data_IF_481377776422
#
_entry.id   IF_481377776422
#
_cell.length_a   1.000
_cell.length_b   1.000
_cell.length_c   1.000
_cell.angle_alpha   90.00
_cell.angle_beta   90.00
_cell.angle_gamma   90.00
#
_symmetry.space_group_name_H-M   'P 1'
#
loop_
_entity.id
_entity.type
_entity.pdbx_description
1 polymer ?
#
# COMPACT_ATOMS: atom_id res chain seq x y z
N UNK A 1 -18.19 -10.64 6.30
CA UNK A 1 -18.09 -9.25 7.23
C UNK A 1 -16.90 -10.00 8.11
N UNK A 2 -17.34 -10.78 9.13
CA UNK A 2 -15.94 -11.19 9.94
C UNK A 2 -14.87 -11.66 9.22
N UNK A 3 -15.11 -12.81 8.66
CA UNK A 3 -13.43 -13.45 7.75
C UNK A 3 -12.84 -12.32 7.24
N UNK A 4 -13.77 -10.84 6.61
CA UNK A 4 -13.34 -10.02 5.61
C UNK A 4 -12.28 -9.40 6.56
N UNK A 5 -12.54 -8.76 7.51
CA UNK A 5 -11.88 -8.20 8.71
C UNK A 5 -10.60 -9.34 9.19
N UNK A 6 -10.84 -10.60 9.59
CA UNK A 6 -9.43 -11.26 9.64
C UNK A 6 -8.86 -11.37 8.85
N UNK A 7 -8.47 -11.63 7.68
CA UNK A 7 -8.10 -11.14 6.70
C UNK A 7 -7.37 -9.84 6.52
N UNK A 8 -8.08 -8.98 6.57
CA UNK A 8 -7.50 -7.07 6.79
C UNK A 8 -6.90 -6.96 7.96
N UNK A 9 -7.01 -7.89 9.36
CA UNK A 9 -6.28 -8.05 10.60
C UNK A 9 -4.69 -8.77 10.02
N UNK A 10 -4.41 -10.13 9.16
CA UNK A 10 -3.58 -10.63 9.00
C UNK A 10 -2.66 -10.02 8.31
N UNK A 11 -2.82 -9.36 7.01
CA UNK A 11 -2.24 -8.49 6.66
C UNK A 11 -1.72 -7.38 7.22
N UNK A 12 -2.42 -6.81 8.33
CA UNK A 12 -1.64 -5.28 8.54
C UNK A 12 -1.04 -5.88 10.18
N UNK A 13 -0.94 -6.75 10.29
CA UNK A 13 0.18 -7.90 11.37
C UNK A 13 1.27 -8.39 10.78
N UNK A 14 1.37 -8.71 9.46
CA UNK A 14 2.25 -9.36 8.87
C UNK A 14 3.82 -8.60 9.51
N UNK A 15 4.92 -9.53 9.26
CA UNK A 15 6.06 -8.68 9.80
C UNK A 15 7.18 -9.51 8.44
N UNK A 16 8.58 -8.76 8.63
CA UNK A 16 9.62 -9.51 8.18
C UNK A 16 10.42 -9.49 9.25
N UNK A 17 11.34 -10.30 9.34
CA UNK A 17 12.52 -10.72 9.73
C UNK A 17 13.92 -9.93 9.37
N UNK A 18 14.32 -9.24 9.62
CA UNK A 18 15.31 -8.03 9.11
C UNK A 18 16.41 -8.11 9.79
N UNK A 19 17.77 -8.36 9.43
CA UNK A 19 19.13 -8.52 10.27
C UNK A 19 19.41 -7.29 9.10
N UNK A 20 20.50 -6.37 10.68
CA UNK A 20 21.08 -4.69 10.01
C UNK A 20 22.31 -5.09 10.16
N UNK A 21 23.24 -5.04 9.45
CA UNK A 21 24.56 -4.99 9.37
C UNK A 21 25.45 -3.34 9.36
N UNK A 22 26.09 -3.03 10.01
CA UNK A 22 26.60 -1.98 9.59
C UNK A 22 27.79 -2.26 8.08
N UNK A 23 27.97 -1.30 7.04
CA UNK A 23 28.42 -1.93 6.11
C UNK A 23 30.42 -1.60 6.88
N UNK A 24 31.16 -2.47 5.80
CA UNK A 24 32.65 -2.43 6.65
C UNK A 24 33.30 -1.55 6.28
N UNK A 25 32.85 -0.85 5.70
CA UNK A 25 33.92 0.63 5.10
C UNK A 25 33.83 1.79 5.87
N UNK A 26 32.24 1.31 7.10
CA UNK A 26 32.10 2.39 8.08
C UNK A 26 32.38 2.05 9.35
N UNK A 27 33.03 0.94 9.89
CA UNK A 27 33.68 0.78 10.48
C UNK A 27 34.77 1.22 11.19
N UNK A 28 34.98 2.13 12.25
CA UNK A 28 35.76 2.81 12.65
C UNK A 28 36.28 2.07 14.03
N UNK A 29 35.93 1.37 14.26
CA UNK A 29 36.51 0.79 15.07
C UNK A 29 37.35 -0.62 15.54
N UNK A 30 37.89 -0.96 16.49
CA UNK A 30 38.69 -2.72 15.82
C UNK A 30 37.86 -3.58 15.86
N UNK A 31 36.53 -3.78 16.68
CA UNK A 31 35.31 -4.50 16.60
C UNK A 31 34.97 -4.25 16.34
N UNK A 32 34.54 -5.38 15.12
CA UNK A 32 32.89 -5.13 14.53
C UNK A 32 31.79 -5.32 15.49
N UNK A 33 30.41 -4.09 14.86
CA UNK A 33 29.29 -3.98 15.73
C UNK A 33 28.81 -5.60 15.22
N UNK A 34 27.96 -6.20 16.73
CA UNK A 34 26.96 -6.91 16.33
C UNK A 34 25.91 -6.88 15.34
N UNK A 35 25.44 -7.68 14.54
CA UNK A 35 24.38 -7.51 13.72
C UNK A 35 23.00 -7.28 14.67
N UNK A 36 22.13 -5.95 14.61
CA UNK A 36 20.88 -6.25 14.96
C UNK A 36 19.73 -6.67 14.20
N UNK A 37 18.82 -7.57 14.97
CA UNK A 37 17.41 -8.22 14.01
C UNK A 37 16.34 -7.53 15.37
N UNK A 38 15.33 -7.49 13.96
CA UNK A 38 13.88 -6.92 14.42
C UNK A 38 12.80 -7.42 13.17
N UNK A 39 11.68 -7.41 13.97
CA UNK A 39 10.70 -8.16 12.96
C UNK A 39 9.72 -6.22 12.40
N UNK A 40 10.19 -6.19 11.12
CA UNK A 40 9.48 -5.23 10.33
C UNK A 40 8.42 -5.44 9.82
N UNK A 41 7.45 -4.37 10.05
CA UNK A 41 6.32 -4.75 9.52
C UNK A 41 6.17 -4.22 8.31
N UNK A 42 5.57 -5.06 7.13
CA UNK A 42 5.40 -5.25 6.00
C UNK A 42 4.41 -3.77 5.54
N UNK A 43 3.92 -3.43 6.19
CA UNK A 43 2.72 -2.07 5.72
C UNK A 43 3.58 -1.20 6.57
N UNK A 44 4.46 -0.53 6.37
CA UNK A 44 5.33 0.60 6.70
C UNK A 44 6.24 1.08 6.05
N UNK A 45 6.82 2.03 5.79
CA UNK A 45 8.00 2.57 5.44
C UNK A 45 9.12 2.21 6.26
N UNK A 46 10.52 1.89 5.49
CA UNK A 46 11.57 1.76 6.30
C UNK A 46 11.98 2.61 7.23
N UNK A 47 12.10 2.24 8.39
CA UNK A 47 11.78 3.80 9.76
C UNK A 47 13.56 4.00 9.84
N UNK A 48 14.63 3.03 8.82
CA UNK A 48 15.86 3.98 9.70
C UNK A 48 16.76 4.83 8.66
N UNK A 49 16.21 5.41 7.73
CA UNK A 49 16.53 6.23 6.34
C UNK A 49 15.52 7.29 6.20
N UNK A 50 14.50 7.22 6.38
CA UNK A 50 13.34 8.49 5.99
C UNK A 50 12.84 9.02 7.14
N UNK A 51 12.98 10.65 6.76
CA UNK A 51 12.43 11.73 7.22
C UNK A 51 10.67 11.28 7.56
N UNK A 52 10.27 11.55 8.78
CA UNK A 52 8.75 11.14 9.26
C UNK A 52 7.87 11.92 8.21
N UNK A 53 8.12 13.27 7.76
CA UNK A 53 7.53 14.25 7.47
C UNK A 53 7.35 13.71 5.96
N UNK A 54 8.32 13.27 5.63
CA UNK A 54 8.82 12.75 3.53
C UNK A 54 7.80 11.32 3.56
N UNK A 55 7.86 10.62 4.61
CA UNK A 55 7.17 9.34 4.62
C UNK A 55 5.62 9.86 4.69
N UNK A 56 4.97 10.67 5.35
CA UNK A 56 3.95 11.27 5.94
C UNK A 56 3.28 12.06 4.29
N UNK A 57 4.29 12.86 3.95
CA UNK A 57 3.91 13.74 2.44
C UNK A 57 3.48 12.51 1.71
N UNK A 58 4.18 11.33 1.24
CA UNK A 58 4.42 11.05 0.51
C UNK A 58 3.66 9.50 0.54
N UNK A 59 3.36 9.12 2.00
CA UNK A 59 2.11 8.45 1.93
C UNK A 59 0.44 8.97 1.46
N UNK A 60 0.64 9.78 1.99
CA UNK A 60 -0.43 11.12 1.70
C UNK A 60 -0.83 11.25 0.08
N UNK A 61 0.11 11.69 -0.43
CA UNK A 61 0.75 11.53 -2.02
C UNK A 61 -0.15 10.60 -2.81
N UNK A 62 0.10 9.24 -2.39
CA UNK A 62 -0.31 7.60 -2.78
C UNK A 62 -1.89 7.44 -2.26
N UNK A 63 -2.00 7.94 -1.38
CA UNK A 63 -3.76 7.98 -0.95
C UNK A 63 -4.43 8.67 -1.93
N UNK A 64 -4.07 9.70 -2.08
CA UNK A 64 -4.79 11.17 -2.52
C UNK A 64 -4.41 10.47 -4.34
N UNK A 65 -3.80 10.33 -4.55
CA UNK A 65 -3.71 9.40 -6.12
C UNK A 65 -4.52 8.14 -6.18
N UNK A 66 -4.66 7.02 -5.52
CA UNK A 66 -5.35 6.18 -5.50
C UNK A 66 -6.99 6.47 -5.04
N UNK A 67 -7.09 7.35 -4.59
CA UNK A 67 -8.84 8.11 -4.28
C UNK A 67 -9.28 8.68 -5.93
N UNK A 68 -8.19 9.53 -6.43
CA UNK A 68 -8.82 9.74 -8.14
C UNK A 68 -8.56 8.61 -8.86
N UNK A 69 -8.31 7.64 -8.50
CA UNK A 69 -8.16 6.37 -9.27
C UNK A 69 -9.85 5.53 -9.46
N UNK A 70 -10.20 5.45 -8.00
CA UNK A 70 -11.24 4.98 -7.56
C UNK A 70 -12.82 5.75 -7.50
N UNK A 71 -12.37 6.82 -7.01
CA UNK A 71 -13.24 7.86 -6.89
C UNK A 71 -13.34 9.21 -7.53
N UNK A 72 -12.13 9.82 -8.65
CA UNK A 72 -12.22 10.89 -9.01
C UNK A 72 -11.67 12.05 -7.54
N UNK A 73 -11.00 11.86 -6.64
CA UNK A 73 -11.14 12.44 -5.78
C UNK A 73 -11.81 13.06 -4.91
N UNK A 74 -13.27 12.45 -4.98
CA UNK A 74 -14.43 12.55 -3.57
C UNK A 74 -14.42 12.62 -2.50
N UNK A 75 -14.03 11.15 -1.88
CA UNK A 75 -13.77 10.53 -0.88
C UNK A 75 -12.58 11.38 -0.22
N UNK A 76 -11.10 11.74 -0.43
CA UNK A 76 -10.35 12.02 -0.03
C UNK A 76 -10.74 13.89 0.39
N UNK A 77 -11.28 14.47 -0.67
CA UNK A 77 -11.43 15.82 -0.60
C UNK A 77 -12.60 16.54 0.30
N UNK A 78 -13.90 15.13 0.94
CA UNK A 78 -14.57 15.48 1.62
C UNK A 78 -14.14 15.12 3.23
N UNK A 79 -12.87 14.68 3.36
CA UNK A 79 -12.41 14.61 4.56
C UNK A 79 -11.87 15.69 5.25
N UNK A 80 -12.05 15.78 6.52
CA UNK A 80 -10.80 16.75 7.12
C UNK A 80 -9.55 16.28 7.50
N UNK A 81 -8.25 17.57 8.10
CA UNK A 81 -7.35 17.28 8.22
C UNK A 81 -7.46 16.46 9.38
N UNK A 82 -7.97 16.12 10.43
CA UNK A 82 -8.18 15.69 11.47
C UNK A 82 -8.05 13.62 10.79
N UNK A 83 -9.07 13.83 9.88
CA UNK A 83 -9.34 12.07 9.33
C UNK A 83 -7.84 12.12 8.52
N UNK A 84 -7.03 12.98 7.53
CA UNK A 84 -5.77 12.70 6.99
C UNK A 84 -4.80 12.18 8.36
N UNK A 85 -4.74 12.89 9.22
CA UNK A 85 -4.23 12.71 10.17
C UNK A 85 -4.21 11.26 10.84
N UNK A 86 -5.47 11.00 11.22
CA UNK A 86 -6.01 9.72 11.99
C UNK A 86 -5.51 8.57 11.02
N UNK A 87 -5.32 8.65 9.65
CA UNK A 87 -5.05 7.66 8.59
C UNK A 87 -3.39 7.63 8.84
N UNK A 88 -2.56 8.50 9.12
CA UNK A 88 -1.15 8.59 8.96
C UNK A 88 -0.71 8.18 10.44
N UNK A 89 -1.27 8.42 11.67
CA UNK A 89 -0.92 8.04 12.65
C UNK A 89 -1.21 6.58 13.47
N UNK A 90 -2.43 5.76 12.59
CA UNK A 90 -3.26 4.74 12.49
C UNK A 90 -2.26 4.28 11.72
N UNK A 91 -1.74 3.89 11.08
CA UNK A 91 -0.31 3.82 9.94
C UNK A 91 1.09 3.81 11.04
N UNK A 92 1.36 4.56 11.15
CA UNK A 92 2.54 5.18 11.64
C UNK A 92 2.99 4.52 13.17
N UNK A 93 1.83 4.49 14.11
CA UNK A 93 1.49 3.68 15.19
C UNK A 93 1.44 1.99 15.56
N UNK A 94 1.32 1.74 14.50
CA UNK A 94 0.78 0.16 14.14
C UNK A 94 -0.88 -0.06 14.98
N UNK A 95 -1.58 1.05 14.61
CA UNK A 95 -3.08 1.13 15.69
C UNK A 95 -4.21 0.89 14.73
N UNK A 96 -4.55 -0.45 13.83
CA UNK A 96 -5.02 -0.97 12.69
C UNK A 96 -6.62 -0.39 12.97
N UNK A 97 -7.32 -0.30 14.28
CA UNK A 97 -8.81 0.17 14.62
C UNK A 97 -8.57 1.67 14.50
N UNK A 98 -7.53 2.21 14.83
CA UNK A 98 -7.62 3.82 13.88
C UNK A 98 -7.89 3.72 12.53
N UNK A 99 -6.27 3.32 12.18
CA UNK A 99 -6.31 3.43 10.58
C UNK A 99 -7.64 3.00 9.96
N UNK A 100 -8.84 1.69 10.16
CA UNK A 100 -9.68 1.25 9.81
C UNK A 100 -10.68 2.15 10.06
N UNK A 101 -11.02 2.83 10.90
CA UNK A 101 -12.02 3.73 11.11
C UNK A 101 -12.36 4.50 10.17
N UNK A 102 -11.25 4.89 9.44
CA UNK A 102 -11.27 5.97 8.47
C UNK A 102 -11.30 5.42 6.84
N UNK A 103 -10.09 4.70 6.75
CA UNK A 103 -10.15 4.18 5.50
C UNK A 103 -11.24 3.16 5.01
N UNK A 104 -11.81 2.65 5.92
CA UNK A 104 -13.06 1.69 4.79
C UNK A 104 -14.09 3.06 4.43
N UNK A 105 -13.87 3.87 4.32
CA UNK A 105 -14.86 5.26 3.55
C UNK A 105 -13.93 5.39 2.42
N UNK A 106 -12.83 4.58 2.17
CA UNK A 106 -12.08 4.77 0.70
C UNK A 106 -12.04 3.64 0.09
N UNK A 107 -12.71 2.35 0.82
CA UNK A 107 -13.08 1.14 -0.17
C UNK A 107 -14.43 1.08 0.06
N UNK A 108 -15.47 2.00 0.08
CA UNK A 108 -16.77 2.11 0.08
C UNK A 108 -17.31 2.92 -1.61
N UNK A 109 -18.32 2.05 -1.67
CA UNK A 109 -18.59 2.85 -3.05
C UNK A 109 -18.83 4.33 -2.77
N UNK A 110 -18.80 5.28 -3.95
CA UNK A 110 -19.29 6.76 -3.51
C UNK A 110 -20.73 6.91 -4.82
N UNK A 111 -21.54 7.63 -3.87
CA UNK A 111 -22.65 7.96 -4.86
C UNK A 111 -23.56 6.63 -5.47
N UNK A 112 -24.22 7.07 -6.74
CA UNK A 112 -24.46 5.79 -7.41
C UNK A 112 -23.32 5.30 -8.32
N UNK A 113 -22.08 4.85 -7.58
CA UNK A 113 -21.06 4.64 -8.05
C UNK A 113 -20.87 3.29 -7.88
N UNK A 114 -21.50 1.61 -9.16
CA UNK A 114 -20.93 0.35 -8.57
C UNK A 114 -20.01 0.03 -8.08
N UNK A 115 -19.20 0.42 -6.99
CA UNK A 115 -17.68 0.00 -7.30
C UNK A 115 -16.98 1.21 -7.40
N UNK A 116 -15.48 1.20 -7.28
CA UNK A 116 -14.54 1.63 -7.95
C UNK A 116 -14.28 1.90 -9.64
N UNK A 117 -14.05 3.07 -9.93
CA UNK A 117 -13.91 3.35 -11.49
C UNK A 117 -12.62 2.60 -11.71
N UNK A 118 -11.51 2.82 -11.55
CA UNK A 118 -10.38 1.82 -11.41
C UNK A 118 -9.43 1.45 -10.33
N UNK A 119 -8.82 0.53 -10.32
CA UNK A 119 -8.25 -0.51 -9.53
C UNK A 119 -6.79 0.45 -9.20
N UNK A 120 -6.10 0.94 -7.94
CA UNK A 120 -5.07 1.35 -7.93
C UNK A 120 -3.99 -0.03 -7.42
N UNK A 121 -3.41 0.42 -9.00
CA UNK A 121 -2.40 -1.58 -8.91
C UNK A 121 -0.91 -0.68 -9.46
N UNK A 122 -0.15 -1.31 -8.62
CA UNK A 122 1.26 -1.26 -9.43
C UNK A 122 1.58 -2.96 -9.63
N UNK A 123 2.64 -3.19 -10.85
CA UNK A 123 3.44 -4.11 -10.71
C UNK A 123 5.01 -3.61 -11.07
N UNK A 124 5.66 -4.49 -10.10
CA UNK A 124 7.16 -4.51 -10.17
C UNK A 124 7.76 -5.56 -10.38
N UNK A 125 8.57 -5.21 -11.40
CA UNK A 125 9.21 -6.08 -12.49
C UNK A 125 10.33 -6.22 -11.55
N UNK A 126 11.54 -7.23 -11.46
CA UNK A 126 12.53 -7.51 -11.15
C UNK A 126 13.79 -6.23 -10.94
N UNK A 127 13.77 -5.48 -11.97
CA UNK A 127 14.57 -5.00 -12.42
C UNK A 127 14.04 -3.46 -11.37
N UNK A 128 13.32 -3.46 -11.07
CA UNK A 128 12.87 -2.22 -10.12
C UNK A 128 11.93 -1.45 -10.91
N UNK A 129 11.55 -1.54 -12.21
CA UNK A 129 10.41 -0.63 -12.59
C UNK A 129 8.89 -1.32 -12.44
N UNK A 130 8.20 -0.01 -12.55
CA UNK A 130 6.63 -0.53 -12.34
C UNK A 130 5.94 -0.02 -13.13
N UNK A 131 4.55 -0.94 -13.64
CA UNK A 131 3.59 0.04 -14.63
C UNK A 131 2.78 0.07 -13.90
N UNK A 132 2.05 1.21 -14.26
CA UNK A 132 0.41 1.03 -13.57
C UNK A 132 0.16 2.37 -14.48
N UNK A 133 -1.25 1.03 -15.00
CA UNK A 133 -2.39 1.60 -15.91
C UNK A 133 -3.45 1.78 -15.79
N UNK A 134 -4.45 2.69 -15.70
CA UNK A 134 -5.92 2.23 -15.92
C UNK A 134 -6.55 1.36 -15.97
N UNK A 135 -7.24 0.23 -15.04
CA UNK A 135 -7.80 -0.68 -15.07
C UNK A 135 -9.27 -0.74 -14.43
N UNK A 136 -10.56 -1.01 -15.37
CA UNK A 136 -11.47 -1.29 -14.67
C UNK A 136 -11.40 -2.35 -14.08
N UNK A 137 -12.28 -2.41 -12.96
CA UNK A 137 -12.64 -3.63 -12.01
C UNK A 137 -13.95 -4.59 -12.47
N UNK A 138 -14.08 -4.04 -13.72
CA UNK A 138 -15.42 -4.97 -14.20
C UNK A 138 -15.25 -5.29 -15.84
N UNK A 139 -15.37 -6.28 -16.43
CA UNK A 139 -15.77 -6.81 -18.06
C UNK A 139 -16.87 -5.81 -18.57
N UNK A 140 -16.89 -6.07 -19.84
CA UNK A 140 -17.76 -4.99 -20.61
C UNK A 140 -18.95 -5.67 -20.44
N UNK A 141 -19.20 -6.67 -20.05
CA UNK A 141 -20.30 -7.46 -19.69
C UNK A 141 -20.63 -7.35 -18.23
N UNK A 142 -20.31 -6.47 -17.40
CA UNK A 142 -20.44 -6.04 -15.53
C UNK A 142 -19.95 -6.90 -15.24
N UNK A 143 -19.53 -8.03 -15.33
CA UNK A 143 -18.84 -9.13 -14.29
C UNK A 143 -18.05 -8.61 -13.56
N UNK A 144 -17.20 -9.22 -12.28
CA UNK A 144 -16.11 -8.74 -12.01
C UNK A 144 -15.36 -9.06 -12.54
N UNK A 145 -14.10 -8.32 -12.59
CA UNK A 145 -12.90 -8.75 -13.17
C UNK A 145 -11.97 -9.47 -12.32
N UNK A 146 -11.21 -10.69 -12.75
CA UNK A 146 -10.23 -11.30 -11.69
C UNK A 146 -8.57 -11.14 -11.78
N UNK A 147 -8.21 -11.32 -10.96
CA UNK A 147 -6.82 -10.95 -11.07
C UNK A 147 -5.67 -11.39 -12.77
N UNK A 148 -6.33 -12.44 -12.88
CA UNK A 148 -5.77 -13.20 -14.31
C UNK A 148 -6.14 -12.43 -15.32
N UNK A 149 -6.94 -11.85 -15.16
CA UNK A 149 -7.82 -11.04 -16.50
C UNK A 149 -7.02 -9.72 -16.71
N UNK A 150 -6.90 -9.27 -15.48
CA UNK A 150 -5.68 -7.84 -15.25
C UNK A 150 -4.62 -7.70 -15.73
N UNK A 151 -3.93 -8.95 -15.12
CA UNK A 151 -2.38 -9.16 -15.42
C UNK A 151 -2.54 -9.41 -16.79
N UNK A 152 -3.43 -9.68 -17.42
CA UNK A 152 -2.98 -10.46 -19.33
C UNK A 152 -3.41 -8.93 -19.53
N UNK A 153 -4.08 -7.75 -19.03
CA UNK A 153 -4.44 -6.85 -19.81
C UNK A 153 -2.95 -5.69 -19.59
N UNK A 154 -2.81 -6.21 -18.73
CA UNK A 154 -1.62 -4.73 -18.27
C UNK A 154 -0.24 -5.49 -18.55
N UNK A 155 0.02 -6.84 -19.19
CA UNK A 155 0.95 -7.83 -19.23
C UNK A 155 1.19 -8.62 -20.45
N UNK A 156 0.62 -8.55 -21.58
CA UNK A 156 0.00 -9.44 -22.57
C UNK A 156 0.96 -9.85 -23.49
N UNK A 157 1.93 -9.84 -22.48
CA UNK A 157 3.79 -10.62 -23.44
C UNK A 157 4.46 -11.38 -22.35
N UNK A 158 3.97 -11.39 -21.06
CA UNK A 158 4.59 -12.25 -20.02
C UNK A 158 4.00 -13.70 -19.95
N UNK A 159 3.05 -14.50 -20.63
CA UNK A 159 2.74 -15.21 -20.57
C UNK A 159 3.27 -16.26 -21.91
N UNK A 160 4.19 -16.26 -21.90
CA UNK A 160 5.41 -16.47 -22.81
C UNK A 160 7.01 -16.41 -21.81
N UNK A 161 7.45 -17.01 -21.25
CA UNK A 161 9.13 -17.07 -20.61
C UNK A 161 8.61 -17.57 -19.11
N UNK A 162 8.97 -18.63 -18.83
CA UNK A 162 9.77 -19.41 -17.09
C UNK A 162 8.70 -19.73 -16.57
#
# INVERSE_FOLDING_TARGET
>A
MANDREVLREIWDGKLPVCFQLDQDEITEIQQPDPFYVMVPRLSYFPLVTDKRLCEAHYMSCVKEADMLKHRGQVMSTMQKKDHNQLWLGLQNDKFDQFWAINRRLMESHGDQDGFKHIPLRIYSDDGTFVQRLISPKNNDGSRKTLKQMLLELYPNKSEGN
#
